data_IF_850702129272
#
_entry.id   IF_850702129272
#
_cell.length_a   1.000
_cell.length_b   1.000
_cell.length_c   1.000
_cell.angle_alpha   90.00
_cell.angle_beta   90.00
_cell.angle_gamma   90.00
#
_symmetry.space_group_name_H-M   'P 1'
#
loop_
_entity.id
_entity.type
_entity.pdbx_description
1 polymer ?
#
# COMPACT_ATOMS: atom_id res chain seq x y z
N UNK A 1 -0.02 0.10 -12.06
CA UNK A 1 -0.34 -1.13 -11.09
C UNK A 1 -1.48 -0.82 -10.43
N UNK A 2 -2.12 -2.11 -11.03
CA UNK A 2 -3.67 -1.40 -10.62
C UNK A 2 -4.14 -2.06 -9.38
N UNK A 3 -4.83 -0.95 -8.48
CA UNK A 3 -4.84 -1.00 -7.25
C UNK A 3 -6.06 -2.26 -7.08
N UNK A 4 -6.51 -3.18 -8.02
CA UNK A 4 -7.22 -4.63 -7.94
C UNK A 4 -5.89 -5.31 -7.87
N UNK A 5 -4.55 -5.47 -7.59
CA UNK A 5 -3.93 -6.69 -7.52
C UNK A 5 -3.55 -6.34 -5.85
N UNK A 6 -3.47 -4.81 -4.89
CA UNK A 6 -3.10 -4.58 -3.89
C UNK A 6 -4.67 -5.03 -2.91
N UNK A 7 -5.64 -5.17 -3.40
CA UNK A 7 -6.61 -5.50 -2.99
C UNK A 7 -6.87 -6.97 -2.80
N UNK A 8 -6.53 -7.21 -4.00
CA UNK A 8 -7.10 -8.73 -4.56
C UNK A 8 -5.08 -9.60 -2.90
N UNK A 9 -4.17 -9.30 -2.97
CA UNK A 9 -3.08 -9.36 -2.21
C UNK A 9 -3.73 -9.01 -0.25
N UNK A 10 -4.54 -7.96 -0.06
CA UNK A 10 -4.94 -7.82 1.37
C UNK A 10 -6.50 -8.62 1.37
N UNK A 11 -7.00 -8.86 0.14
CA UNK A 11 -8.60 -9.67 0.57
C UNK A 11 -7.83 -11.49 1.11
N UNK A 12 -6.82 -12.16 -0.15
CA UNK A 12 -7.02 -13.27 -0.35
C UNK A 12 -6.12 -13.71 1.48
N UNK A 13 -4.99 -13.15 1.99
CA UNK A 13 -4.87 -13.42 3.00
C UNK A 13 -4.65 -12.23 4.41
N UNK A 14 -5.72 -11.71 4.44
CA UNK A 14 -5.61 -10.59 5.61
C UNK A 14 -6.61 -10.96 6.24
N UNK A 15 -7.80 -11.48 5.52
CA UNK A 15 -9.10 -11.45 6.39
C UNK A 15 -8.99 -13.00 7.29
N UNK A 16 -8.37 -13.63 6.73
CA UNK A 16 -8.48 -15.04 7.43
C UNK A 16 -7.51 -14.87 8.25
N UNK A 17 -6.18 -14.44 7.93
CA UNK A 17 -4.90 -14.20 8.68
C UNK A 17 -5.37 -13.52 10.15
N UNK A 18 -6.17 -12.51 10.31
CA UNK A 18 -6.91 -11.31 11.41
C UNK A 18 -8.05 -11.99 12.10
N UNK A 19 -8.63 -12.86 11.55
CA UNK A 19 -9.43 -13.73 12.15
C UNK A 19 -11.13 -12.84 11.87
N UNK A 20 -10.96 -12.31 10.82
CA UNK A 20 -12.19 -11.23 10.86
C UNK A 20 -13.10 -11.30 9.62
N UNK A 21 -12.95 -12.61 9.21
CA UNK A 21 -13.98 -13.89 8.61
C UNK A 21 -15.37 -13.59 9.56
N UNK A 22 -15.39 -13.07 10.88
CA UNK A 22 -17.24 -12.98 11.46
C UNK A 22 -17.41 -11.77 10.51
N UNK A 23 -16.73 -10.64 10.23
CA UNK A 23 -16.84 -9.50 10.04
C UNK A 23 -17.81 -9.40 8.76
N UNK A 24 -18.70 -7.99 9.12
CA UNK A 24 -20.05 -8.51 8.12
C UNK A 24 -19.12 -7.64 6.65
N UNK A 25 -19.86 -7.97 6.00
CA UNK A 25 -19.39 -7.79 3.72
C UNK A 25 -18.62 -6.64 3.75
N UNK A 26 -19.53 -5.52 4.26
CA UNK A 26 -19.37 -4.69 3.86
C UNK A 26 -18.70 -3.54 4.86
N UNK A 27 -18.49 -4.09 5.99
CA UNK A 27 -17.30 -3.89 7.20
C UNK A 27 -15.59 -4.22 6.52
N UNK A 28 -15.75 -5.77 5.99
CA UNK A 28 -14.39 -5.77 4.91
C UNK A 28 -14.13 -5.58 3.73
N UNK A 29 -14.79 -4.91 3.11
CA UNK A 29 -14.51 -3.77 1.95
C UNK A 29 -14.33 -2.63 2.67
N UNK A 30 -14.70 -2.22 3.51
CA UNK A 30 -14.34 -0.62 3.61
C UNK A 30 -12.82 -0.65 4.97
N UNK A 31 -12.62 -1.62 5.40
CA UNK A 31 -11.17 -2.22 5.77
C UNK A 31 -10.34 -2.05 5.02
N UNK A 32 -10.48 -3.41 3.87
CA UNK A 32 -9.62 -3.32 2.82
C UNK A 32 -8.98 -1.92 2.08
N UNK A 33 -10.21 -1.41 1.71
CA UNK A 33 -10.40 0.34 1.06
C UNK A 33 -9.39 0.28 1.96
N UNK A 34 -9.40 1.42 3.26
CA UNK A 34 -8.48 1.61 3.98
C UNK A 34 -7.35 1.39 4.28
N UNK A 35 -7.16 -0.07 4.05
CA UNK A 35 -5.93 -0.31 4.13
C UNK A 35 -5.26 -0.07 2.95
N UNK A 36 -5.65 -0.21 1.74
CA UNK A 36 -5.13 -0.35 0.46
C UNK A 36 -4.54 1.79 0.36
N UNK A 37 -5.71 2.02 0.99
CA UNK A 37 -5.18 3.98 0.71
C UNK A 37 -4.05 4.05 1.78
N UNK A 38 -4.22 3.44 3.08
CA UNK A 38 -2.63 3.78 3.82
C UNK A 38 -1.81 2.98 3.65
N UNK A 39 -1.43 2.06 2.70
CA UNK A 39 -0.27 1.40 1.92
C UNK A 39 0.17 2.01 0.75
N UNK A 40 -1.04 2.56 -0.05
CA UNK A 40 -0.55 3.75 -0.98
C UNK A 40 -0.26 5.31 -0.55
N UNK A 41 -0.77 5.69 0.47
CA UNK A 41 0.25 7.12 1.45
C UNK A 41 1.42 6.84 1.57
N UNK A 42 1.68 5.87 2.14
CA UNK A 42 2.83 5.52 3.17
C UNK A 42 4.18 4.81 1.86
N UNK A 43 3.68 4.20 1.01
CA UNK A 43 4.40 4.14 -0.34
C UNK A 43 5.01 5.36 -1.22
N UNK A 44 4.11 5.96 -1.41
CA UNK A 44 4.11 7.47 -1.90
C UNK A 44 5.10 8.14 -0.89
N UNK A 45 5.12 7.94 0.65
CA UNK A 45 5.90 9.36 1.25
C UNK A 45 7.32 8.74 0.82
N UNK A 46 7.59 7.59 1.28
CA UNK A 46 9.20 6.63 1.05
C UNK A 46 9.76 7.35 -0.42
N UNK A 47 8.71 7.18 -1.89
CA UNK A 47 8.91 7.61 -2.60
C UNK A 47 9.46 9.12 -2.51
N UNK A 48 8.49 9.74 -1.97
CA UNK A 48 9.00 10.70 -2.36
C UNK A 48 10.48 11.60 -1.50
N UNK A 49 10.57 10.97 -0.05
CA UNK A 49 11.70 10.81 0.68
C UNK A 49 12.97 10.29 -0.32
N UNK A 50 12.66 9.56 -1.34
CA UNK A 50 13.69 9.16 -2.32
C UNK A 50 14.29 9.73 -3.19
N UNK A 51 13.22 10.86 -3.65
CA UNK A 51 13.98 11.70 -4.79
C UNK A 51 14.27 12.97 -4.07
N UNK A 52 15.16 13.29 -4.99
CA UNK A 52 15.45 14.83 -4.92
C UNK A 52 14.70 16.22 -5.24
N UNK A 53 14.23 16.94 -4.79
CA UNK A 53 13.11 17.99 -4.75
C UNK A 53 13.07 18.31 -6.19
N UNK A 54 13.84 18.39 -7.21
CA UNK A 54 13.60 18.93 -9.10
C UNK A 54 13.00 17.10 -9.16
N UNK A 55 13.11 15.89 -8.95
CA UNK A 55 12.66 14.81 -9.45
C UNK A 55 11.54 14.40 -8.26
N UNK A 56 11.30 15.57 -7.63
CA UNK A 56 9.85 15.36 -6.75
C UNK A 56 8.61 16.02 -7.33
N UNK A 57 9.23 17.13 -7.72
CA UNK A 57 8.18 18.14 -8.76
C UNK A 57 8.06 17.58 -10.06
N UNK A 58 9.10 17.03 -10.82
CA UNK A 58 8.86 16.21 -12.19
C UNK A 58 7.53 14.97 -11.54
N UNK A 59 7.93 14.26 -10.76
CA UNK A 59 7.18 13.24 -10.33
C UNK A 59 5.56 13.96 -9.90
N UNK A 60 5.40 14.81 -9.57
CA UNK A 60 4.06 15.43 -8.92
C UNK A 60 3.60 15.60 -10.08
N UNK A 61 4.02 16.54 -11.22
CA UNK A 61 3.43 17.08 -12.68
C UNK A 61 3.03 16.02 -13.71
N UNK A 62 4.21 14.93 -13.46
CA UNK A 62 3.73 13.35 -14.33
C UNK A 62 2.38 12.70 -13.59
N UNK A 63 2.37 12.37 -12.86
CA UNK A 63 1.52 11.32 -12.32
C UNK A 63 -0.19 12.47 -12.35
N UNK A 64 -0.21 13.55 -12.50
CA UNK A 64 -1.53 14.65 -12.64
C UNK A 64 -1.81 14.22 -13.89
N UNK A 65 -0.92 13.93 -15.13
CA UNK A 65 -1.73 13.35 -16.34
C UNK A 65 -0.97 12.53 -17.36
N UNK A 66 -0.46 11.24 -16.43
CA UNK A 66 -0.44 9.70 -17.13
C UNK A 66 -0.77 9.31 -16.83
N UNK A 67 -0.80 7.99 -17.10
CA UNK A 67 -0.67 6.72 -16.51
C UNK A 67 -0.52 6.05 -15.66
N UNK A 68 -0.86 5.57 -14.52
CA UNK A 68 -0.31 5.04 -13.69
C UNK A 68 1.25 3.88 -13.66
N UNK A 69 1.05 3.29 -14.97
CA UNK A 69 2.10 2.63 -15.76
C UNK A 69 3.30 3.22 -15.53
N UNK A 70 3.19 5.02 -16.44
CA UNK A 70 4.47 5.51 -16.72
C UNK A 70 4.79 6.04 -15.74
N UNK A 71 4.52 6.24 -14.25
CA UNK A 71 4.84 6.84 -13.48
C UNK A 71 5.72 5.55 -12.57
N UNK A 72 5.23 4.36 -12.59
CA UNK A 72 6.27 3.39 -12.02
C UNK A 72 7.70 3.09 -12.31
N UNK A 73 7.32 3.03 -14.28
CA UNK A 73 8.88 3.11 -14.69
C UNK A 73 9.80 4.26 -14.94
N UNK A 74 9.23 5.21 -14.78
CA UNK A 74 9.94 6.72 -14.54
C UNK A 74 10.59 6.53 -13.18
N UNK A 75 10.06 5.98 -11.91
CA UNK A 75 10.54 5.91 -10.81
C UNK A 75 11.81 5.02 -10.88
N UNK A 76 11.70 3.72 -11.66
CA UNK A 76 12.28 2.82 -11.92
C UNK A 76 13.70 3.37 -12.58
N UNK A 77 13.18 3.97 -14.11
CA UNK A 77 14.55 5.06 -14.32
C UNK A 77 15.70 6.11 -13.25
N UNK A 78 15.16 6.22 -12.47
CA UNK A 78 15.65 7.03 -11.00
C UNK A 78 16.20 5.70 -10.22
N UNK A 79 16.04 4.33 -10.34
CA UNK A 79 16.93 3.51 -9.12
C UNK A 79 15.69 3.42 -8.13
N UNK A 80 14.40 3.89 -8.11
CA UNK A 80 13.70 3.73 -7.06
C UNK A 80 12.88 1.98 -7.91
N UNK A 81 12.29 1.61 -6.62
CA UNK A 81 11.94 0.52 -6.83
C UNK A 81 10.48 -0.11 -5.96
N UNK A 82 9.69 1.03 -6.49
CA UNK A 82 8.60 0.85 -6.20
C UNK A 82 7.89 0.10 -6.06
N UNK A 83 8.13 -1.15 -6.54
CA UNK A 83 6.77 -2.61 -6.23
C UNK A 83 7.23 -2.93 -5.32
N UNK A 84 9.16 -2.98 -4.69
CA UNK A 84 9.81 -3.28 -3.67
C UNK A 84 9.36 -2.87 -2.35
N UNK A 85 9.34 -1.64 -2.39
CA UNK A 85 8.91 -0.42 -1.48
C UNK A 85 7.33 -0.95 -0.89
N UNK A 86 6.41 -0.89 -1.96
CA UNK A 86 4.78 -1.57 -1.91
C UNK A 86 4.65 -2.53 -1.14
N UNK A 87 5.69 -4.05 -1.76
CA UNK A 87 5.41 -4.88 -0.81
C UNK A 87 6.30 -5.11 -0.01
N UNK A 88 7.37 -4.45 0.20
CA UNK A 88 7.40 -3.56 2.29
C UNK A 88 6.81 -3.45 3.00
N UNK A 89 5.62 -2.65 2.18
CA UNK A 89 4.85 -2.06 3.33
C UNK A 89 3.48 -2.54 3.47
N UNK A 90 3.09 -3.12 2.40
CA UNK A 90 2.06 -4.20 2.91
C UNK A 90 2.49 -4.77 3.48
N UNK A 91 3.66 -5.97 3.84
CA UNK A 91 4.01 -6.68 4.70
C UNK A 91 4.40 -6.00 6.38
N UNK A 92 4.70 -4.98 6.55
CA UNK A 92 4.99 -4.59 7.60
C UNK A 92 2.83 -3.82 8.21
N UNK A 93 2.45 -3.31 7.17
CA UNK A 93 0.99 -3.16 7.72
C UNK A 93 0.43 -4.46 8.13
N UNK A 94 0.71 -5.89 7.42
CA UNK A 94 0.17 -6.62 7.59
C UNK A 94 0.69 -7.58 9.59
N UNK A 95 1.95 -7.06 9.57
CA UNK A 95 3.03 -7.22 10.83
C UNK A 95 1.87 -5.84 11.64
N UNK A 96 1.95 -4.86 12.11
CA UNK A 96 1.13 -4.35 12.42
C UNK A 96 -0.04 -4.89 12.98
N UNK A 97 -0.87 -4.95 11.83
CA UNK A 97 -2.10 -5.38 12.17
C UNK A 97 -2.49 -6.74 12.93
N UNK A 98 -1.37 -7.70 13.05
CA UNK A 98 -1.11 -9.12 13.74
C UNK A 98 -0.47 -8.44 14.85
N UNK A 99 -0.09 -7.73 15.42
CA UNK A 99 0.59 -6.93 16.54
C UNK A 99 -0.21 -6.42 17.58
N UNK A 100 -1.48 -5.84 16.71
CA UNK A 100 -2.94 -5.05 17.43
C UNK A 100 -3.68 -6.08 17.67
N UNK A 101 -3.88 -6.94 17.14
CA UNK A 101 -4.89 -8.05 16.94
C UNK A 101 -4.22 -8.88 18.39
N UNK A 102 -3.22 -9.63 18.42
CA UNK A 102 -2.44 -10.18 19.68
C UNK A 102 -2.96 -9.39 20.94
N UNK A 103 -2.59 -7.86 20.97
CA UNK A 103 -3.22 -6.79 22.22
C UNK A 103 -4.16 -7.35 22.22
N UNK A 104 -5.09 -7.36 21.82
CA UNK A 104 -6.56 -7.31 22.19
C UNK A 104 -7.31 -8.62 22.59
N UNK A 105 -6.63 -9.91 22.08
CA UNK A 105 -6.81 -11.31 22.74
C UNK A 105 -5.62 -11.59 23.92
N UNK A 106 -4.81 -10.89 24.19
CA UNK A 106 -4.11 -10.59 25.35
C UNK A 106 -5.26 -10.26 26.56
N UNK A 107 -5.84 -9.48 26.42
CA UNK A 107 -7.00 -8.63 27.31
C UNK A 107 -7.78 -10.06 28.30
#
# INVERSE_FOLDING_TARGET
MDDTKIKQVLESNLIEELGLVSLPEDQKLRLIDSLTELVGARTMARVAEALSDTDGEQFAKMVETSAPEEGVAWLQARGIKFDEILIEEIGLLKQELRDRAQKIDGM
#
